data_IF_908836334302
#
_entry.id   IF_908836334302
#
_cell.length_a   1.000
_cell.length_b   1.000
_cell.length_c   1.000
_cell.angle_alpha   90.00
_cell.angle_beta   90.00
_cell.angle_gamma   90.00
#
_symmetry.space_group_name_H-M   'P 1'
#
loop_
_entity.id
_entity.type
_entity.pdbx_description
1 polymer ?
#
# COMPACT_ATOMS: atom_id res chain seq x y z
N UNK A 1 35.38 -12.92 -64.82
CA UNK A 1 36.23 -11.53 -65.07
C UNK A 1 35.40 -11.01 -64.36
N UNK A 2 36.59 -10.05 -63.19
CA UNK A 2 36.27 -9.28 -62.25
C UNK A 2 35.67 -8.06 -62.47
N UNK A 3 34.91 -7.31 -61.31
CA UNK A 3 35.74 -6.51 -61.05
C UNK A 3 34.87 -5.99 -59.55
N UNK A 4 35.53 -5.69 -58.47
CA UNK A 4 35.40 -5.11 -57.34
C UNK A 4 34.53 -3.44 -57.83
N UNK A 5 34.39 -2.69 -56.66
CA UNK A 5 35.02 -2.18 -55.11
C UNK A 5 34.08 -1.33 -54.33
N UNK A 6 33.81 -1.77 -52.86
CA UNK A 6 34.20 -0.76 -51.61
C UNK A 6 33.43 0.00 -51.62
N UNK A 7 32.54 0.33 -50.84
CA UNK A 7 33.11 1.24 -49.46
C UNK A 7 31.33 0.96 -48.18
N UNK A 8 31.54 0.72 -47.21
CA UNK A 8 31.83 1.48 -45.31
C UNK A 8 31.18 1.55 -44.78
N UNK A 9 30.54 0.42 -43.59
CA UNK A 9 30.94 0.57 -41.93
C UNK A 9 29.69 1.23 -41.40
N UNK A 10 29.17 0.33 -40.51
CA UNK A 10 29.44 -0.25 -39.50
C UNK A 10 28.55 -0.97 -38.55
N UNK A 11 28.30 -2.21 -38.10
CA UNK A 11 27.83 -2.81 -37.05
C UNK A 11 29.07 -3.54 -36.12
N UNK A 12 28.84 -3.51 -35.22
CA UNK A 12 30.02 -4.29 -33.94
C UNK A 12 29.33 -5.84 -33.36
N UNK A 13 29.94 -6.65 -33.50
CA UNK A 13 29.57 -8.21 -33.16
C UNK A 13 29.42 -8.27 -31.62
N UNK A 14 28.57 -8.72 -31.85
CA UNK A 14 27.92 -9.96 -30.30
C UNK A 14 29.62 -10.77 -29.41
N UNK A 15 29.86 -10.34 -28.69
CA UNK A 15 30.57 -11.71 -28.27
C UNK A 15 30.09 -12.92 -27.21
N UNK A 16 29.98 -14.03 -28.08
CA UNK A 16 30.05 -14.82 -27.39
C UNK A 16 31.54 -15.49 -26.38
N UNK A 17 31.02 -15.90 -25.33
CA UNK A 17 32.65 -16.71 -24.10
C UNK A 17 32.57 -17.62 -24.54
N UNK A 18 33.37 -18.74 -25.49
CA UNK A 18 33.44 -20.23 -25.59
C UNK A 18 34.45 -20.39 -23.51
N UNK A 19 33.83 -21.77 -23.51
CA UNK A 19 34.64 -21.88 -22.57
C UNK A 19 35.99 -22.68 -22.50
N UNK A 20 37.41 -22.24 -22.21
CA UNK A 20 38.13 -22.57 -22.31
C UNK A 20 38.77 -24.03 -21.41
N UNK A 21 38.53 -25.43 -21.91
CA UNK A 21 39.47 -26.21 -20.87
C UNK A 21 40.56 -26.08 -20.59
N UNK A 22 41.23 -26.50 -19.77
CA UNK A 22 42.66 -26.63 -19.75
C UNK A 22 42.87 -27.70 -19.10
N UNK A 23 43.69 -28.95 -19.37
CA UNK A 23 44.14 -30.21 -18.66
C UNK A 23 44.76 -30.01 -17.36
N UNK A 24 44.47 -30.37 -15.92
CA UNK A 24 45.12 -30.79 -15.08
C UNK A 24 45.76 -32.15 -14.61
N UNK A 25 46.90 -32.54 -14.57
CA UNK A 25 47.08 -33.73 -14.50
C UNK A 25 47.44 -34.42 -12.87
N UNK A 26 46.06 -35.05 -12.81
CA UNK A 26 45.98 -35.89 -11.68
C UNK A 26 44.20 -36.10 -11.36
N UNK A 27 44.29 -37.29 -12.20
CA UNK A 27 42.85 -37.96 -12.35
C UNK A 27 41.97 -39.17 -11.10
N UNK A 28 41.04 -38.52 -10.20
CA UNK A 28 39.94 -39.19 -10.03
C UNK A 28 38.85 -39.18 -10.67
N UNK A 29 38.20 -40.35 -10.78
CA UNK A 29 36.52 -40.47 -11.73
C UNK A 29 35.38 -39.84 -10.40
N UNK A 30 34.87 -38.89 -10.75
CA UNK A 30 33.69 -39.16 -10.34
C UNK A 30 32.93 -37.88 -9.49
N UNK A 31 34.02 -36.39 -9.46
CA UNK A 31 34.10 -34.97 -8.98
C UNK A 31 34.15 -34.06 -9.73
N UNK A 32 33.07 -33.21 -10.12
CA UNK A 32 33.10 -32.36 -10.57
C UNK A 32 33.26 -31.36 -9.66
N UNK A 33 34.24 -30.06 -9.19
CA UNK A 33 34.32 -29.29 -8.72
C UNK A 33 33.83 -27.94 -9.21
N UNK A 34 32.72 -27.49 -9.13
CA UNK A 34 32.63 -25.72 -9.74
C UNK A 34 33.00 -25.18 -8.58
N UNK A 35 34.37 -24.52 -8.86
CA UNK A 35 35.37 -23.35 -7.86
C UNK A 35 34.79 -21.78 -8.66
N UNK A 36 33.74 -21.28 -7.55
CA UNK A 36 33.63 -20.22 -7.90
C UNK A 36 34.68 -19.52 -6.99
N UNK A 37 34.63 -18.10 -7.38
CA UNK A 37 35.98 -17.27 -6.62
C UNK A 37 34.87 -16.54 -5.88
N UNK A 38 34.66 -16.19 -4.54
CA UNK A 38 34.47 -15.42 -3.69
C UNK A 38 35.26 -14.55 -3.16
N UNK A 39 35.07 -13.16 -3.83
CA UNK A 39 35.76 -12.29 -2.94
C UNK A 39 34.95 -11.46 -1.89
N UNK A 40 35.60 -11.72 -0.72
CA UNK A 40 35.43 -11.08 0.75
C UNK A 40 34.41 -11.07 1.26
N UNK A 41 34.00 -11.97 2.06
CA UNK A 41 33.61 -12.05 3.58
C UNK A 41 32.20 -12.01 4.38
N UNK A 42 31.32 -12.60 4.36
CA UNK A 42 30.72 -12.62 5.87
C UNK A 42 30.74 -14.10 6.49
N UNK A 43 31.18 -15.06 6.90
CA UNK A 43 31.23 -16.51 7.08
C UNK A 43 30.02 -16.39 8.06
N UNK A 44 29.38 -17.23 7.68
CA UNK A 44 28.18 -18.27 8.78
C UNK A 44 28.39 -19.55 8.60
N UNK A 45 28.80 -20.08 9.47
CA UNK A 45 29.87 -21.60 9.66
C UNK A 45 27.75 -22.57 9.46
N UNK A 46 27.93 -23.56 8.99
CA UNK A 46 26.85 -24.51 9.27
C UNK A 46 27.82 -25.96 9.27
N UNK A 47 27.70 -26.74 9.81
CA UNK A 47 27.97 -27.73 10.40
C UNK A 47 27.09 -28.91 9.67
N UNK A 48 27.44 -29.83 8.32
CA UNK A 48 26.61 -30.91 8.00
C UNK A 48 26.60 -31.78 8.26
N UNK A 49 25.55 -32.51 9.25
CA UNK A 49 25.41 -34.07 9.13
C UNK A 49 24.04 -34.26 8.73
N UNK A 50 23.97 -34.94 7.27
CA UNK A 50 22.70 -35.75 7.16
C UNK A 50 22.40 -35.64 5.76
N UNK A 51 22.48 -36.86 4.80
CA UNK A 51 21.60 -36.94 3.75
C UNK A 51 20.28 -37.15 4.06
N UNK A 52 19.44 -36.37 3.53
CA UNK A 52 18.22 -37.27 2.98
C UNK A 52 17.80 -36.21 1.36
N UNK A 53 17.31 -37.34 0.73
CA UNK A 53 16.35 -36.29 -0.07
C UNK A 53 15.48 -36.15 -0.53
N UNK A 54 15.32 -34.96 -0.57
CA UNK A 54 13.45 -34.45 -0.59
C UNK A 54 13.43 -33.67 -2.18
N UNK A 55 12.38 -33.74 -2.74
CA UNK A 55 11.81 -32.62 -4.03
C UNK A 55 11.88 -31.32 -3.46
N UNK A 56 12.51 -30.67 -4.28
CA UNK A 56 12.81 -29.23 -3.53
C UNK A 56 11.47 -28.41 -4.85
N UNK A 57 10.25 -28.12 -3.87
CA UNK A 57 9.71 -27.43 -4.46
C UNK A 57 10.26 -25.86 -3.92
N UNK A 58 10.81 -25.30 -5.18
CA UNK A 58 11.55 -24.00 -4.94
C UNK A 58 10.05 -23.04 -4.69
N UNK A 59 10.03 -22.88 -3.43
CA UNK A 59 9.61 -22.04 -2.73
C UNK A 59 10.20 -20.46 -2.77
N UNK A 60 10.29 -20.38 -3.84
CA UNK A 60 10.97 -18.71 -4.04
C UNK A 60 9.75 -17.59 -3.41
N UNK A 61 10.63 -17.92 -2.10
CA UNK A 61 10.06 -16.20 -1.54
C UNK A 61 10.53 -15.25 -2.28
N UNK A 62 9.83 -14.81 -2.86
CA UNK A 62 10.05 -13.27 -3.87
C UNK A 62 10.15 -12.64 -2.07
N UNK A 63 11.68 -11.81 -2.96
CA UNK A 63 12.04 -11.35 -1.61
C UNK A 63 11.84 -9.85 -1.97
N UNK A 64 11.22 -9.49 -1.46
CA UNK A 64 10.43 -7.80 -1.38
C UNK A 64 11.72 -6.98 -1.43
N UNK A 65 12.24 -6.51 -2.51
CA UNK A 65 13.36 -5.49 -2.44
C UNK A 65 12.85 -4.14 -1.75
N UNK A 66 13.70 -3.99 -0.26
CA UNK A 66 13.63 -2.43 0.16
C UNK A 66 13.79 -1.43 -0.70
N UNK A 67 12.56 -0.66 -0.98
CA UNK A 67 12.63 0.50 -1.58
C UNK A 67 12.93 1.44 -0.57
N UNK A 68 13.25 1.62 0.75
CA UNK A 68 13.41 2.75 1.68
C UNK A 68 14.51 3.35 1.14
N UNK A 69 16.34 2.73 1.00
CA UNK A 69 17.30 3.56 1.15
C UNK A 69 17.22 4.24 -0.53
N UNK A 70 16.20 4.08 -1.60
CA UNK A 70 16.02 4.96 -2.71
C UNK A 70 15.37 6.02 -2.95
N UNK A 71 14.81 6.30 -1.23
CA UNK A 71 13.75 7.26 -1.62
C UNK A 71 14.47 8.46 -0.33
N UNK A 72 15.96 8.14 -0.03
CA UNK A 72 16.93 9.40 0.68
C UNK A 72 17.81 9.19 -0.01
N UNK A 73 18.85 10.63 0.09
CA UNK A 73 18.02 11.80 0.57
C UNK A 73 16.91 12.02 -0.13
N UNK A 74 16.08 13.36 0.11
CA UNK A 74 15.01 13.97 -1.16
C UNK A 74 15.11 15.27 -0.71
N UNK A 75 14.65 16.06 -1.86
CA UNK A 75 14.35 17.47 -1.73
C UNK A 75 13.11 17.93 -1.75
N UNK A 76 12.01 17.01 -1.66
CA UNK A 76 10.80 16.85 -0.94
C UNK A 76 10.53 18.07 -0.01
N UNK A 77 9.65 19.27 -0.35
CA UNK A 77 9.53 20.14 0.66
C UNK A 77 8.87 19.87 1.48
N UNK A 78 9.50 20.63 2.88
CA UNK A 78 8.80 20.39 4.17
C UNK A 78 7.79 20.61 4.98
N UNK A 79 6.72 19.69 5.42
CA UNK A 79 5.92 19.96 5.81
C UNK A 79 5.87 20.49 7.69
N UNK A 80 4.61 20.71 7.73
CA UNK A 80 4.35 21.10 9.21
C UNK A 80 3.06 20.81 9.65
N UNK A 81 2.72 19.98 10.72
CA UNK A 81 1.69 19.14 11.42
C UNK A 81 0.52 20.17 11.35
N UNK A 82 -0.80 20.34 11.24
CA UNK A 82 -1.75 20.91 11.59
C UNK A 82 -2.14 20.48 12.81
N UNK A 83 -3.35 20.81 13.83
CA UNK A 83 -3.69 20.14 14.97
C UNK A 83 -4.43 18.34 13.88
N UNK A 84 -4.11 17.64 14.40
CA UNK A 84 -4.86 16.31 14.10
C UNK A 84 -5.94 16.22 14.33
N UNK A 85 -7.00 16.18 13.87
CA UNK A 85 -8.02 15.83 13.78
C UNK A 85 -8.85 14.05 13.48
N UNK A 86 -8.17 13.49 12.49
CA UNK A 86 -8.17 12.50 11.90
C UNK A 86 -7.43 10.95 13.01
N UNK A 87 -7.62 10.00 13.63
CA UNK A 87 -6.54 9.02 14.04
C UNK A 87 -6.45 7.73 12.95
N UNK A 88 -6.05 7.85 12.08
CA UNK A 88 -5.60 6.45 11.26
C UNK A 88 -5.00 5.24 12.20
N UNK A 89 -5.90 4.07 12.13
CA UNK A 89 -5.41 3.09 12.91
C UNK A 89 -5.32 1.14 11.72
N UNK A 90 -3.88 1.41 12.25
CA UNK A 90 -3.47 0.08 10.92
C UNK A 90 -3.74 -1.09 12.25
N UNK A 91 -4.93 -1.71 12.08
CA UNK A 91 -4.98 -2.90 12.66
C UNK A 91 -4.18 -4.12 12.34
N UNK A 92 -3.04 -4.45 11.33
CA UNK A 92 -2.31 -5.09 11.25
C UNK A 92 -2.16 -5.96 9.57
N UNK A 93 -1.75 -6.34 9.29
CA UNK A 93 -1.02 -6.73 7.92
C UNK A 93 -1.99 -8.12 7.61
N UNK A 94 -2.45 -9.07 7.75
CA UNK A 94 -3.54 -10.13 7.54
C UNK A 94 -4.86 -9.82 6.47
N UNK A 95 -4.56 -10.24 5.12
CA UNK A 95 -5.37 -9.88 4.64
C UNK A 95 -5.99 -11.17 3.31
N UNK A 96 -7.12 -11.27 3.30
CA UNK A 96 -7.82 -11.98 2.17
C UNK A 96 -7.03 -11.99 0.79
N UNK A 97 -6.33 -11.39 0.09
CA UNK A 97 -5.62 -10.68 -0.60
C UNK A 97 -4.37 -10.23 -0.89
N UNK A 98 -3.65 -10.45 -2.10
CA UNK A 98 -2.43 -10.40 -2.06
C UNK A 98 -1.80 -9.43 -3.57
N UNK A 99 -2.63 -8.41 -3.50
CA UNK A 99 -2.68 -7.22 -4.23
C UNK A 99 -1.24 -6.72 -4.79
N UNK A 100 -0.74 -6.93 -6.75
CA UNK A 100 0.69 -6.12 -6.58
C UNK A 100 0.76 -4.81 -6.34
N UNK A 101 -0.05 -3.84 -5.87
CA UNK A 101 0.23 -2.62 -5.79
C UNK A 101 0.23 -2.48 -4.72
N UNK A 102 -0.03 -3.39 -3.73
CA UNK A 102 -0.26 -3.35 -1.88
C UNK A 102 1.34 -2.28 -1.23
N UNK A 103 0.41 -1.45 -0.62
CA UNK A 103 1.54 -0.71 0.38
C UNK A 103 1.59 -0.99 1.07
N UNK A 104 1.38 -1.65 1.88
CA UNK A 104 0.99 -2.71 2.88
C UNK A 104 2.03 -3.61 3.07
N UNK A 105 2.10 -3.85 1.81
CA UNK A 105 2.49 -5.30 1.70
C UNK A 105 1.68 -6.70 2.58
N UNK A 106 0.20 -6.11 2.94
CA UNK A 106 -0.25 -7.19 3.52
C UNK A 106 -0.87 -8.51 2.54
N UNK A 107 -1.10 -9.58 3.23
CA UNK A 107 -1.40 -11.10 2.83
C UNK A 107 -2.09 -11.99 3.74
N UNK A 108 -2.61 -13.02 3.23
CA UNK A 108 -3.16 -14.18 3.85
C UNK A 108 -1.97 -15.35 5.14
N UNK A 109 -0.79 -14.60 4.81
CA UNK A 109 0.48 -15.45 5.91
C UNK A 109 1.25 -14.29 6.42
N UNK A 110 0.30 -12.72 6.75
CA UNK A 110 1.01 -12.36 7.24
C UNK A 110 0.45 -12.75 9.19
N UNK A 111 1.12 -12.00 9.77
CA UNK A 111 0.91 -12.49 11.35
C UNK A 111 0.39 -11.07 11.66
N UNK A 112 0.97 -10.07 11.66
CA UNK A 112 0.78 -8.72 12.82
C UNK A 112 -0.57 -8.72 12.74
N UNK A 113 -0.89 -8.53 14.09
CA UNK A 113 -2.49 -7.81 14.65
C UNK A 113 -2.49 -7.00 15.77
N UNK A 114 -3.05 -6.69 15.87
CA UNK A 114 -3.43 -5.42 16.99
C UNK A 114 -3.89 -6.77 17.96
N UNK A 115 -3.81 -6.11 19.45
CA UNK A 115 -4.51 -7.13 20.41
C UNK A 115 -5.14 -6.30 21.21
N UNK A 116 -5.66 -6.96 21.92
CA UNK A 116 -6.77 -6.29 22.90
C UNK A 116 -6.18 -5.34 23.68
N UNK A 117 -5.12 -4.97 23.98
CA UNK A 117 -4.04 -4.14 25.42
C UNK A 117 -3.92 -2.69 24.36
N UNK A 118 -3.33 -2.87 22.87
CA UNK A 118 -3.48 -2.11 22.19
C UNK A 118 -4.58 -1.14 21.64
N UNK A 119 -6.16 -2.26 21.86
CA UNK A 119 -7.20 -1.79 21.57
C UNK A 119 -7.52 -0.82 22.70
N UNK A 120 -7.29 -1.16 24.30
CA UNK A 120 -7.79 0.04 24.82
C UNK A 120 -6.95 1.06 25.09
N UNK A 121 -5.58 0.76 24.80
CA UNK A 121 -4.72 2.04 24.69
C UNK A 121 -5.21 3.04 23.39
N UNK A 122 -6.17 2.48 22.11
CA UNK A 122 -7.09 3.79 21.29
C UNK A 122 -7.66 3.70 21.50
N UNK A 123 -8.27 2.84 22.39
CA UNK A 123 -9.92 3.45 23.19
C UNK A 123 -9.54 4.54 24.33
N UNK A 124 -8.69 4.46 25.17
CA UNK A 124 -7.88 5.31 26.01
C UNK A 124 -8.02 6.67 25.38
N UNK A 125 -7.04 6.48 24.13
CA UNK A 125 -7.25 7.61 23.51
C UNK A 125 -8.17 8.77 22.92
N UNK A 126 -8.58 7.70 22.41
CA UNK A 126 -10.24 8.49 21.84
C UNK A 126 -11.02 9.12 22.53
N UNK A 127 -11.09 8.63 23.77
CA UNK A 127 -11.83 8.99 25.09
C UNK A 127 -11.38 10.73 25.45
N UNK A 128 -9.75 10.74 25.28
CA UNK A 128 -9.16 12.20 25.36
C UNK A 128 -9.59 13.21 24.57
N UNK A 129 -10.77 13.11 23.71
CA UNK A 129 -11.11 13.72 22.69
C UNK A 129 -10.44 14.96 21.53
N UNK A 130 -10.75 15.44 20.74
CA UNK A 130 -9.85 15.66 19.88
C UNK A 130 -9.57 15.08 18.73
N UNK A 131 -10.07 13.71 18.27
CA UNK A 131 -10.32 13.17 17.59
C UNK A 131 -11.93 13.45 16.74
N UNK A 132 -11.93 13.49 15.73
CA UNK A 132 -13.51 13.92 14.78
C UNK A 132 -13.14 12.46 14.02
N UNK A 133 -12.50 11.83 13.51
CA UNK A 133 -12.54 10.69 12.58
C UNK A 133 -11.76 9.45 13.03
N UNK A 134 -12.30 8.45 13.06
CA UNK A 134 -11.58 7.52 13.08
C UNK A 134 -11.49 6.63 11.81
N UNK A 135 -10.02 6.50 10.85
CA UNK A 135 -9.84 5.72 9.78
C UNK A 135 -8.78 4.69 10.21
N UNK A 136 -9.55 3.22 10.03
CA UNK A 136 -9.00 2.13 10.04
C UNK A 136 -8.70 1.51 8.61
N UNK A 137 -7.74 1.12 9.08
CA UNK A 137 -7.11 0.39 7.51
C UNK A 137 -6.13 -1.06 8.13
N UNK A 138 -5.54 -1.41 6.85
CA UNK A 138 -4.74 -2.56 7.41
C UNK A 138 -4.31 -3.12 6.25
N UNK A 139 -4.33 -5.03 6.27
CA UNK A 139 -4.31 -5.90 5.33
C UNK A 139 -5.84 -5.71 4.77
N UNK A 140 -6.41 -6.82 5.46
CA UNK A 140 -8.33 -6.31 5.53
C UNK A 140 -8.46 -6.05 7.12
N UNK A 141 -8.98 -4.90 7.56
CA UNK A 141 -8.98 -4.21 8.87
C UNK A 141 -9.89 -5.20 9.91
N UNK A 142 -10.93 -5.66 9.44
CA UNK A 142 -12.24 -6.66 8.99
C UNK A 142 -12.03 -8.25 9.64
N UNK A 143 -10.89 -8.90 9.09
CA UNK A 143 -10.27 -10.20 10.04
C UNK A 143 -9.74 -9.63 11.26
N UNK A 144 -9.59 -8.77 11.90
CA UNK A 144 -8.50 -8.72 13.10
C UNK A 144 -10.02 -8.65 14.13
N UNK A 145 -9.98 -9.60 15.52
CA UNK A 145 -11.10 -9.40 16.37
C UNK A 145 -11.35 -8.40 17.04
N UNK A 146 -10.09 -7.47 17.05
CA UNK A 146 -10.37 -5.82 17.43
C UNK A 146 -11.37 -4.91 16.97
N UNK A 147 -11.26 -5.60 15.46
CA UNK A 147 -12.13 -4.27 14.25
C UNK A 147 -13.68 -4.08 15.13
N UNK A 148 -14.63 -4.80 15.45
CA UNK A 148 -16.04 -4.98 15.65
C UNK A 148 -15.80 -3.81 17.08
N UNK A 149 -15.06 -4.34 18.02
CA UNK A 149 -14.51 -3.69 19.18
C UNK A 149 -14.60 -2.26 18.69
N UNK A 150 -13.92 -1.80 18.18
CA UNK A 150 -13.29 -0.81 18.21
C UNK A 150 -14.20 0.18 17.37
N UNK A 151 -14.95 0.05 16.19
CA UNK A 151 -16.29 0.74 15.86
C UNK A 151 -17.05 1.03 16.64
N UNK A 152 -17.56 -0.33 17.69
CA UNK A 152 -18.72 -0.25 18.50
C UNK A 152 -18.00 0.76 19.39
N UNK A 153 -16.48 1.24 19.81
CA UNK A 153 -16.05 2.46 21.11
C UNK A 153 -16.42 3.54 19.82
N UNK A 154 -15.71 3.46 19.15
CA UNK A 154 -15.52 4.73 17.88
C UNK A 154 -17.06 5.37 17.98
N UNK A 155 -18.13 4.78 17.28
CA UNK A 155 -19.41 5.05 17.53
C UNK A 155 -20.07 5.49 19.11
N UNK A 156 -20.04 4.75 19.59
CA UNK A 156 -20.63 5.26 21.30
C UNK A 156 -20.17 6.51 21.44
N UNK A 157 -18.28 7.17 20.81
CA UNK A 157 -18.22 8.92 21.26
C UNK A 157 -18.52 9.68 20.57
N UNK A 158 -19.47 8.78 19.62
CA UNK A 158 -19.98 10.34 18.20
C UNK A 158 -18.62 10.56 17.22
N UNK A 159 -17.96 9.53 17.11
CA UNK A 159 -16.62 9.83 16.30
C UNK A 159 -17.39 9.54 14.84
N UNK A 160 -16.59 10.10 13.58
CA UNK A 160 -17.32 9.57 12.13
C UNK A 160 -16.37 7.96 12.08
N UNK A 161 -16.40 7.25 11.77
CA UNK A 161 -15.54 6.00 11.50
C UNK A 161 -15.40 5.82 9.96
N UNK A 162 -14.25 5.34 9.32
CA UNK A 162 -14.49 5.06 7.90
C UNK A 162 -13.40 3.65 8.02
N UNK A 163 -13.72 3.17 6.84
CA UNK A 163 -13.82 1.51 6.42
C UNK A 163 -13.12 1.50 5.64
N UNK A 164 -11.44 1.34 5.66
CA UNK A 164 -10.63 1.23 4.32
C UNK A 164 -11.06 -0.71 3.77
N UNK A 165 -12.62 -0.91 2.58
CA UNK A 165 -12.56 -2.11 2.93
C UNK A 165 -11.35 -2.73 1.04
N UNK A 166 -11.21 -3.77 1.02
CA UNK A 166 -10.89 -4.35 0.07
C UNK A 166 -12.60 -5.09 -1.04
N UNK A 167 -13.32 -5.06 -0.69
CA UNK A 167 -14.64 -5.68 -0.71
C UNK A 167 -14.66 -7.13 -0.68
N UNK A 168 -13.95 -7.58 -1.30
CA UNK A 168 -13.93 -8.86 -1.30
C UNK A 168 -14.19 -9.84 0.40
N UNK A 169 -13.61 -9.06 1.00
CA UNK A 169 -13.54 -9.37 2.68
C UNK A 169 -15.26 -9.92 3.11
N UNK A 170 -16.03 -9.16 2.72
CA UNK A 170 -17.26 -8.78 2.55
C UNK A 170 -18.23 -10.28 2.20
N UNK A 171 -17.26 -11.07 1.44
CA UNK A 171 -17.46 -12.88 1.27
C UNK A 171 -16.64 -13.71 1.67
N UNK A 172 -16.00 -13.46 2.74
CA UNK A 172 -15.04 -14.23 3.52
C UNK A 172 -15.72 -14.82 4.44
N UNK A 173 -15.44 -16.56 4.44
CA UNK A 173 -15.95 -16.98 5.92
C UNK A 173 -15.76 -16.59 7.18
N UNK A 174 -17.38 -16.36 7.59
CA UNK A 174 -17.44 -15.88 9.13
C UNK A 174 -17.61 -14.03 8.99
N UNK A 175 -17.46 -13.47 8.12
CA UNK A 175 -18.07 -12.01 7.69
C UNK A 175 -19.38 -11.96 7.15
N UNK A 176 -19.91 -13.17 7.23
CA UNK A 176 -21.12 -12.84 6.25
C UNK A 176 -22.37 -11.63 6.48
N UNK A 177 -22.37 -11.56 7.61
CA UNK A 177 -22.35 -10.21 9.05
C UNK A 177 -21.78 -8.84 8.89
N UNK A 178 -21.21 -8.74 7.95
CA UNK A 178 -20.33 -7.85 8.09
C UNK A 178 -20.62 -6.59 7.46
N UNK A 179 -21.52 -6.72 6.54
CA UNK A 179 -22.22 -5.92 5.72
C UNK A 179 -23.21 -5.22 6.63
N UNK A 180 -24.19 -5.60 7.28
CA UNK A 180 -24.99 -5.24 8.17
C UNK A 180 -24.25 -4.92 9.19
N UNK A 181 -23.52 -5.36 9.75
CA UNK A 181 -22.94 -4.32 11.34
C UNK A 181 -22.17 -3.53 10.11
N UNK A 182 -21.44 -2.66 9.70
CA UNK A 182 -21.28 -2.01 8.82
C UNK A 182 -22.12 -0.72 8.73
N UNK A 183 -23.34 -1.00 7.93
CA UNK A 183 -24.48 0.10 7.94
C UNK A 183 -25.22 0.30 9.35
N UNK A 184 -25.39 -0.90 10.42
CA UNK A 184 -26.34 -0.65 11.39
C UNK A 184 -24.90 0.19 12.27
N UNK A 185 -23.87 0.51 12.16
CA UNK A 185 -22.91 1.41 12.64
C UNK A 185 -22.28 3.01 12.14
N UNK A 186 -23.06 3.03 10.67
CA UNK A 186 -22.96 4.16 10.14
C UNK A 186 -21.45 4.37 9.64
N UNK A 187 -20.56 3.04 9.47
CA UNK A 187 -19.71 3.02 8.59
C UNK A 187 -19.53 3.81 7.53
N UNK A 188 -18.46 5.26 7.01
CA UNK A 188 -18.42 5.46 6.22
C UNK A 188 -17.46 4.48 5.37
N UNK A 189 -17.69 3.62 4.19
CA UNK A 189 -16.80 2.43 3.68
C UNK A 189 -15.99 3.28 2.23
N UNK A 190 -14.94 3.02 2.20
CA UNK A 190 -13.37 3.54 1.43
C UNK A 190 -12.97 2.11 0.88
N UNK A 191 -13.81 2.23 -0.28
CA UNK A 191 -13.74 0.58 -0.89
C UNK A 191 -12.84 0.58 -1.92
N UNK A 192 -11.57 -0.18 -2.26
CA UNK A 192 -10.72 -0.53 -3.52
C UNK A 192 -11.08 -1.34 -4.74
N UNK A 193 -11.56 -0.35 -5.21
CA UNK A 193 -11.91 -0.95 -6.71
C UNK A 193 -10.86 -0.28 -7.76
N UNK A 194 -10.01 -0.86 -8.33
CA UNK A 194 -9.21 -0.18 -9.52
C UNK A 194 -9.61 0.32 -10.73
N UNK A 195 -10.30 -0.50 -11.20
CA UNK A 195 -11.30 -0.37 -12.35
C UNK A 195 -12.58 -0.87 -12.37
N UNK A 196 -13.50 -0.32 -13.27
CA UNK A 196 -14.92 -0.84 -13.69
C UNK A 196 -14.70 -2.11 -14.63
N UNK A 197 -13.48 -2.83 -15.03
CA UNK A 197 -13.57 -3.43 -16.04
C UNK A 197 -12.41 -4.33 -15.29
N UNK A 198 -13.07 -5.94 -15.57
CA UNK A 198 -12.70 -7.46 -14.76
C UNK A 198 -11.73 -7.49 -15.08
N UNK A 199 -11.10 -7.72 -16.35
CA UNK A 199 -9.60 -7.92 -16.77
C UNK A 199 -8.42 -6.93 -16.04
N UNK A 200 -8.81 -5.53 -15.44
CA UNK A 200 -8.01 -4.89 -15.00
C UNK A 200 -7.73 -5.24 -13.76
N UNK A 201 -8.83 -5.54 -13.16
CA UNK A 201 -9.36 -5.57 -11.66
C UNK A 201 -8.28 -6.97 -11.60
N UNK A 202 -8.83 -8.12 -12.01
CA UNK A 202 -8.35 -9.44 -12.18
C UNK A 202 -6.58 -9.83 -11.93
N UNK A 203 -6.41 -9.09 -13.11
CA UNK A 203 -5.43 -9.07 -13.59
C UNK A 203 -4.02 -7.54 -12.48
N UNK A 204 -4.82 -7.29 -11.57
CA UNK A 204 -3.89 -6.51 -10.54
C UNK A 204 -4.37 -7.18 -8.90
N UNK A 205 -5.47 -7.93 -9.16
CA UNK A 205 -5.73 -8.07 -7.50
C UNK A 205 -6.01 -9.58 -7.30
N UNK A 206 -5.78 -10.74 -8.55
CA UNK A 206 -6.18 -11.99 -8.86
C UNK A 206 -7.38 -12.50 -9.31
N UNK A 207 -7.79 -13.58 -9.85
CA UNK A 207 -8.79 -13.77 -11.01
C UNK A 207 -10.68 -14.20 -9.38
N UNK A 208 -11.35 -13.57 -10.15
CA UNK A 208 -12.44 -13.95 -9.62
C UNK A 208 -12.95 -12.67 -8.35
N UNK A 209 -11.94 -11.68 -7.88
CA UNK A 209 -11.79 -10.41 -6.90
C UNK A 209 -12.37 -9.34 -7.65
N UNK A 210 -12.78 -9.08 -9.26
CA UNK A 210 -13.87 -8.29 -9.49
C UNK A 210 -15.38 -8.66 -9.25
N UNK A 211 -15.97 -9.97 -9.72
CA UNK A 211 -16.56 -10.62 -9.38
C UNK A 211 -17.33 -10.48 -8.32
N UNK A 212 -16.59 -10.88 -7.39
CA UNK A 212 -16.49 -10.48 -5.55
C UNK A 212 -16.93 -9.07 -5.24
N UNK A 213 -16.28 -8.21 -5.74
CA UNK A 213 -16.24 -7.41 -5.69
C UNK A 213 -17.77 -6.34 -6.18
N UNK A 214 -18.35 -6.99 -7.27
CA UNK A 214 -19.21 -6.45 -7.95
C UNK A 214 -20.88 -6.88 -6.76
N UNK A 215 -20.58 -8.16 -6.39
CA UNK A 215 -21.27 -9.24 -5.37
C UNK A 215 -21.61 -7.89 -4.31
N UNK A 216 -20.27 -7.75 -3.44
CA UNK A 216 -20.08 -6.79 -1.93
C UNK A 216 -21.00 -5.45 -2.34
N UNK A 217 -20.55 -5.09 -3.73
CA UNK A 217 -21.11 -3.26 -3.66
C UNK A 217 -22.23 -3.47 -3.37
N UNK A 218 -23.14 -4.91 -4.21
CA UNK A 218 -24.84 -5.07 -5.04
C UNK A 218 -25.21 -4.93 -3.10
N UNK A 219 -24.82 -5.65 -2.12
CA UNK A 219 -25.17 -5.71 -1.20
C UNK A 219 -25.16 -4.90 -0.01
N UNK A 220 -23.77 -3.93 -0.69
CA UNK A 220 -23.92 -2.85 -0.03
C UNK A 220 -25.02 -1.39 -0.24
N UNK A 221 -25.15 -1.68 -1.82
CA UNK A 221 -26.47 -0.70 -2.39
C UNK A 221 -27.56 -1.02 -1.64
N UNK A 222 -27.92 -2.79 -1.26
CA UNK A 222 -29.41 -2.72 -0.84
C UNK A 222 -29.38 -2.77 0.61
N UNK A 223 -28.48 -2.05 1.55
CA UNK A 223 -28.62 -1.47 3.01
C UNK A 223 -28.61 -0.05 2.46
N UNK A 224 -28.58 0.69 1.85
CA UNK A 224 -28.36 2.09 1.68
C UNK A 224 -27.11 2.79 0.71
N UNK A 225 -25.99 2.03 1.18
CA UNK A 225 -24.75 2.93 0.86
C UNK A 225 -25.20 3.47 -1.12
N UNK A 226 -24.68 4.79 -1.29
CA UNK A 226 -24.54 5.10 -1.94
C UNK A 226 -25.75 5.61 -2.63
N UNK A 227 -27.04 5.41 -1.90
CA UNK A 227 -28.38 5.83 -2.33
C UNK A 227 -28.37 6.97 -2.15
N UNK A 228 -27.65 8.01 -1.77
CA UNK A 228 -27.87 9.85 -1.31
C UNK A 228 -28.76 10.00 -0.23
N UNK A 229 -29.05 9.22 0.32
CA UNK A 229 -30.17 10.08 1.20
C UNK A 229 -30.40 9.14 2.89
N UNK A 230 -29.64 7.68 3.07
CA UNK A 230 -29.60 6.85 3.98
C UNK A 230 -28.40 7.49 4.38
N UNK A 231 -27.40 8.44 4.62
CA UNK A 231 -26.53 8.88 5.05
C UNK A 231 -25.70 7.88 5.07
N UNK A 232 -25.52 6.24 4.55
CA UNK A 232 -24.69 5.28 4.35
C UNK A 232 -23.48 5.54 3.34
N UNK A 233 -22.54 6.22 3.20
CA UNK A 233 -21.43 6.72 2.91
C UNK A 233 -20.59 5.38 1.85
N UNK A 234 -20.57 5.85 0.80
CA UNK A 234 -19.73 4.61 -0.22
C UNK A 234 -19.14 5.17 -0.90
N UNK A 235 -17.45 5.47 -1.19
CA UNK A 235 -16.49 6.02 -1.81
C UNK A 235 -15.75 4.82 -2.40
N UNK A 236 -15.20 5.20 -3.74
CA UNK A 236 -14.45 3.99 -4.34
C UNK A 236 -13.02 4.55 -4.89
N UNK A 237 -12.05 3.04 -4.71
CA UNK A 237 -10.41 4.54 -4.77
C UNK A 237 -10.05 3.34 -6.18
N UNK A 238 -9.49 4.20 -7.12
CA UNK A 238 -9.11 3.95 -8.15
C UNK A 238 -7.54 4.05 -8.13
N UNK A 239 -6.75 3.06 -8.50
CA UNK A 239 -5.12 3.02 -8.47
C UNK A 239 -4.81 2.66 -9.97
N UNK A 240 -4.04 3.29 -10.62
CA UNK A 240 -3.74 2.93 -11.95
C UNK A 240 -2.88 1.34 -11.66
N UNK A 241 -3.11 0.46 -12.68
CA UNK A 241 -2.50 -0.93 -12.73
C UNK A 241 -0.99 -0.69 -12.89
N UNK A 242 -0.66 0.08 -13.35
CA UNK A 242 1.20 0.53 -13.69
C UNK A 242 1.84 1.78 -13.27
N UNK A 243 3.32 2.03 -13.50
CA UNK A 243 3.77 3.05 -13.08
C UNK A 243 3.41 4.29 -13.83
N UNK A 244 2.57 4.82 -13.68
CA UNK A 244 1.12 5.69 -14.23
C UNK A 244 0.67 6.50 -13.13
N UNK A 245 0.78 8.17 -13.78
CA UNK A 245 -0.81 8.77 -13.06
C UNK A 245 -1.67 8.14 -13.25
N UNK A 246 -3.11 8.50 -12.37
CA UNK A 246 -4.08 8.39 -12.25
C UNK A 246 -4.85 10.01 -13.39
N UNK A 247 -5.80 9.32 -14.25
CA UNK A 247 -6.75 10.14 -14.84
C UNK A 247 -7.18 11.34 -13.94
N UNK A 248 -7.96 12.67 -14.56
CA UNK A 248 -8.93 13.69 -14.03
C UNK A 248 -9.76 12.63 -13.23
N UNK A 249 -9.79 12.91 -11.72
CA UNK A 249 -10.76 12.12 -11.18
C UNK A 249 -12.20 12.84 -11.57
N UNK A 250 -12.58 13.83 -11.91
CA UNK A 250 -13.95 14.27 -12.18
C UNK A 250 -14.80 13.07 -13.30
N UNK A 251 -13.63 13.25 -14.59
CA UNK A 251 -13.80 12.55 -15.85
C UNK A 251 -13.92 10.64 -15.43
N UNK A 252 -13.41 10.61 -14.76
CA UNK A 252 -12.64 9.05 -14.24
C UNK A 252 -14.51 8.44 -13.21
N UNK A 253 -14.47 9.60 -12.60
CA UNK A 253 -15.42 9.26 -11.49
C UNK A 253 -17.19 9.46 -12.46
N UNK A 254 -17.21 10.35 -13.36
CA UNK A 254 -18.28 10.04 -14.74
C UNK A 254 -18.27 8.87 -15.07
N UNK A 255 -16.94 8.54 -15.88
CA UNK A 255 -17.35 7.04 -16.53
C UNK A 255 -17.55 5.58 -15.46
N UNK A 256 -16.82 6.02 -14.23
CA UNK A 256 -17.50 4.92 -12.86
C UNK A 256 -18.75 4.80 -12.67
N UNK A 257 -19.35 6.00 -12.98
CA UNK A 257 -20.91 6.33 -12.42
C UNK A 257 -21.89 5.22 -13.22
N UNK A 258 -21.34 5.94 -15.06
CA UNK A 258 -21.68 5.13 -16.23
C UNK A 258 -21.71 3.63 -15.89
N UNK A 259 -20.43 2.86 -16.34
CA UNK A 259 -20.35 1.62 -16.37
C UNK A 259 -20.80 0.53 -15.02
N UNK A 260 -20.52 1.21 -13.76
CA UNK A 260 -21.05 0.58 -13.02
C UNK A 260 -22.76 0.57 -12.92
N UNK A 261 -23.37 1.57 -13.21
CA UNK A 261 -24.69 1.87 -12.91
C UNK A 261 -25.45 0.81 -14.13
N UNK A 262 -24.65 0.72 -15.61
CA UNK A 262 -25.23 0.59 -16.34
C UNK A 262 -25.40 -0.87 -16.79
N UNK A 263 -24.01 -1.71 -16.28
CA UNK A 263 -23.49 -3.26 -16.34
C UNK A 263 -24.11 -3.90 -15.23
N UNK A 264 -23.80 -3.43 -13.50
CA UNK A 264 -23.76 -3.94 -12.78
C UNK A 264 -25.10 -3.56 -11.70
N UNK A 265 -26.01 -2.44 -11.61
CA UNK A 265 -26.46 -1.63 -10.54
C UNK A 265 -25.96 -1.12 -10.02
N UNK A 266 -25.02 -0.57 -9.68
CA UNK A 266 -24.07 -0.13 -8.55
C UNK A 266 -24.29 1.23 -8.43
N UNK A 267 -24.35 1.38 -7.27
CA UNK A 267 -24.74 2.99 -6.91
C UNK A 267 -23.03 3.47 -5.79
N UNK A 268 -22.47 4.43 -5.90
CA UNK A 268 -21.53 5.15 -4.79
C UNK A 268 -21.31 6.68 -4.71
N UNK A 269 -21.04 7.29 -3.60
CA UNK A 269 -20.79 8.44 -3.72
C UNK A 269 -19.73 9.82 -4.11
N UNK A 270 -18.62 8.67 -3.89
CA UNK A 270 -17.20 9.61 -4.46
C UNK A 270 -16.23 8.58 -5.66
N UNK A 271 -15.51 8.93 -6.52
CA UNK A 271 -14.39 8.32 -6.66
C UNK A 271 -13.09 9.15 -6.06
N UNK A 272 -12.29 8.30 -5.34
CA UNK A 272 -11.29 8.99 -5.64
C UNK A 272 -9.79 8.48 -6.11
N UNK A 273 -9.23 8.80 -6.44
CA UNK A 273 -8.00 8.96 -7.42
C UNK A 273 -6.32 8.15 -6.79
N UNK A 274 -6.00 7.64 -6.62
CA UNK A 274 -5.03 7.18 -5.74
C UNK A 274 -3.46 6.78 -6.72
N UNK A 275 -2.81 7.61 -6.96
CA UNK A 275 -0.85 7.34 -7.21
C UNK A 275 -0.51 6.19 -6.91
N UNK A 276 0.20 5.02 -7.41
CA UNK A 276 0.72 3.77 -6.64
C UNK A 276 2.03 4.46 -6.05
N UNK A 277 2.24 4.29 -4.55
CA UNK A 277 3.05 4.40 -3.45
C UNK A 277 4.48 3.74 -3.76
N UNK A 278 5.69 4.06 -4.22
CA UNK A 278 7.02 3.37 -4.56
C UNK A 278 7.37 2.89 -3.68
N UNK A 279 6.63 2.50 -2.56
CA UNK A 279 7.05 1.52 -1.33
C UNK A 279 6.63 0.31 -1.26
N UNK A 280 7.35 -0.78 -0.92
CA UNK A 280 6.69 -2.06 -0.11
C UNK A 280 6.81 -2.93 -1.30
N UNK A 281 5.45 -3.34 -1.67
CA UNK A 281 5.20 -4.15 -3.05
C UNK A 281 5.34 -3.70 -4.22
N UNK A 282 4.62 -2.57 -4.57
CA UNK A 282 4.94 -1.82 -5.90
C UNK A 282 6.29 -1.51 -5.69
N UNK A 283 6.79 -0.88 -5.09
CA UNK A 283 8.58 -0.27 -4.84
C UNK A 283 9.61 -1.52 -4.94
N UNK A 284 9.41 -2.86 -4.67
CA UNK A 284 9.50 -3.49 -5.02
C UNK A 284 9.86 -4.54 -6.10
N UNK A 285 8.31 -4.15 -7.11
CA UNK A 285 7.72 -4.12 -8.51
C UNK A 285 8.55 -3.63 -9.27
N UNK A 286 8.60 -2.69 -9.14
CA UNK A 286 9.45 -1.08 -9.96
C UNK A 286 11.03 -1.33 -9.83
N UNK A 287 11.46 -2.12 -8.88
CA UNK A 287 12.97 -2.25 -9.06
C UNK A 287 13.18 -3.33 -9.38
N UNK A 288 12.33 -4.46 -9.84
CA UNK A 288 12.70 -5.59 -10.60
C UNK A 288 12.47 -5.68 -11.50
N UNK A 289 12.06 -4.74 -12.37
CA UNK A 289 11.22 -4.17 -13.47
C UNK A 289 12.55 -2.89 -14.38
N UNK A 290 13.27 -2.24 -13.11
CA UNK A 290 14.21 -1.27 -13.70
C UNK A 290 13.01 -0.18 -13.92
N UNK A 291 12.21 0.25 -13.47
CA UNK A 291 11.08 1.12 -13.49
C UNK A 291 11.36 2.53 -12.36
N UNK A 292 12.55 1.86 -11.23
CA UNK A 292 12.01 2.50 -9.88
C UNK A 292 12.11 3.81 -10.38
N UNK A 293 13.33 4.36 -10.95
CA UNK A 293 14.01 5.70 -11.12
C UNK A 293 13.06 6.78 -11.99
N UNK A 294 12.21 6.21 -13.19
CA UNK A 294 11.56 6.89 -13.92
C UNK A 294 10.32 6.96 -13.24
N UNK A 295 9.42 5.83 -12.35
CA UNK A 295 8.54 6.35 -11.82
C UNK A 295 9.27 7.92 -11.25
N UNK A 296 9.44 7.41 -10.14
CA UNK A 296 9.80 8.94 -9.43
C UNK A 296 9.85 10.03 -9.81
N UNK A 297 10.95 10.00 -10.75
CA UNK A 297 11.25 11.25 -11.87
C UNK A 297 10.17 11.84 -12.37
N UNK A 298 8.73 10.92 -12.72
CA UNK A 298 7.61 11.49 -13.33
C UNK A 298 6.87 11.67 -11.99
N UNK A 299 6.73 11.04 -10.53
CA UNK A 299 6.24 11.63 -9.91
C UNK A 299 6.53 13.29 -9.53
N UNK A 300 8.10 13.59 -9.45
CA UNK A 300 8.80 14.65 -9.34
C UNK A 300 8.37 15.59 -10.11
N UNK A 301 8.31 15.01 -11.27
CA UNK A 301 7.87 16.12 -12.52
C UNK A 301 6.39 16.18 -12.43
N UNK A 302 5.74 15.82 -12.07
CA UNK A 302 4.07 16.12 -12.04
C UNK A 302 3.94 16.96 -10.80
N UNK A 303 4.76 16.58 -9.28
CA UNK A 303 4.25 17.46 -8.21
C UNK A 303 3.85 18.89 -8.65
N UNK A 304 2.90 19.45 -7.48
CA UNK A 304 2.29 20.67 -7.56
C UNK A 304 2.31 20.80 -6.24
N UNK A 305 2.68 22.13 -6.19
CA UNK A 305 2.91 22.82 -4.87
C UNK A 305 1.44 23.02 -3.94
N UNK A 306 0.84 23.67 -4.64
CA UNK A 306 -0.59 23.63 -4.37
C UNK A 306 -1.23 22.59 -3.46
N UNK A 307 -0.84 21.36 -3.84
CA UNK A 307 -1.39 20.15 -3.38
C UNK A 307 -0.50 20.01 -1.67
N UNK A 308 0.42 20.29 -1.43
CA UNK A 308 0.90 20.30 -0.25
C UNK A 308 0.29 20.75 0.83
N UNK A 309 -0.56 21.90 0.66
CA UNK A 309 -1.69 22.29 1.72
C UNK A 309 -2.74 21.05 1.85
N UNK A 310 -2.83 20.25 0.95
CA UNK A 310 -4.33 19.56 1.25
C UNK A 310 -4.23 17.75 1.37
N UNK A 311 -2.46 17.53 1.26
CA UNK A 311 -2.19 16.35 1.81
C UNK A 311 -2.39 16.34 3.01
N UNK A 312 -3.02 14.49 3.43
CA UNK A 312 -3.64 14.11 4.32
C UNK A 312 -2.91 14.14 5.58
N UNK A 313 -1.37 14.02 5.54
CA UNK A 313 -0.71 14.18 6.77
C UNK A 313 -0.62 14.76 7.86
N UNK A 314 -1.35 15.96 7.72
CA UNK A 314 -1.05 17.50 7.84
C UNK A 314 -2.06 17.54 9.12
N UNK A 315 -3.18 16.71 8.77
CA UNK A 315 -4.27 16.66 9.74
C UNK A 315 -4.52 15.12 10.60
N UNK A 316 -3.90 14.13 10.06
CA UNK A 316 -3.47 12.72 10.52
C UNK A 316 -2.33 12.61 11.02
N UNK A 317 -3.10 11.79 12.18
CA UNK A 317 -1.97 11.00 12.55
C UNK A 317 -2.03 9.03 12.20
N UNK A 318 -0.59 8.91 12.05
CA UNK A 318 -1.09 7.01 11.93
C UNK A 318 -0.82 6.36 12.92
N UNK A 319 -1.36 5.25 13.17
CA UNK A 319 -0.58 4.11 14.60
C UNK A 319 -1.18 2.44 14.01
N UNK A 320 0.56 2.05 14.39
CA UNK A 320 0.53 0.31 13.69
C UNK A 320 -0.12 -0.15 14.90
N UNK A 321 -0.03 -1.36 14.58
CA UNK A 321 -0.90 -2.79 15.27
C UNK A 321 -0.16 -2.83 16.47
N UNK A 322 0.21 -2.37 16.82
CA UNK A 322 1.29 -2.15 18.12
C UNK A 322 1.53 -1.17 19.03
N UNK A 323 0.95 -0.11 18.72
CA UNK A 323 0.38 1.46 19.05
C UNK A 323 1.73 2.34 18.82
N UNK A 324 2.34 2.15 18.21
CA UNK A 324 3.63 3.08 17.54
C UNK A 324 3.04 4.20 16.68
N UNK A 325 3.77 5.54 16.79
CA UNK A 325 2.62 6.50 16.23
C UNK A 325 3.71 7.06 15.09
N UNK A 326 3.43 7.52 13.73
CA UNK A 326 3.63 7.84 12.75
C UNK A 326 3.30 8.95 11.66
N UNK A 327 3.50 9.57 11.19
CA UNK A 327 3.12 10.77 10.39
C UNK A 327 1.42 10.22 9.41
N UNK A 328 1.90 9.18 8.73
CA UNK A 328 0.68 8.38 8.14
C UNK A 328 0.97 7.41 7.29
N UNK A 329 0.23 6.49 7.04
CA UNK A 329 0.21 4.74 7.07
C UNK A 329 1.39 4.24 5.83
N UNK A 330 1.98 5.59 5.21
CA UNK A 330 2.82 5.35 4.20
C UNK A 330 4.54 5.58 4.54
N UNK A 331 4.06 6.70 6.18
CA UNK A 331 5.43 6.86 6.95
C UNK A 331 5.81 5.45 7.57
N UNK A 332 4.95 4.76 7.87
CA UNK A 332 4.33 3.49 8.47
C UNK A 332 4.86 2.81 7.81
N UNK A 333 4.53 2.27 6.97
CA UNK A 333 5.17 1.38 6.01
C UNK A 333 6.79 1.45 5.68
N UNK A 334 7.33 2.61 5.85
CA UNK A 334 8.41 2.78 5.55
C UNK A 334 9.45 2.45 7.26
N UNK A 335 8.51 2.50 7.87
CA UNK A 335 9.44 2.64 9.12
C UNK A 335 9.71 4.00 9.62
N UNK A 336 9.29 5.20 9.48
CA UNK A 336 9.76 6.28 9.63
C UNK A 336 8.93 6.99 10.98
N UNK A 337 9.17 6.38 12.27
CA UNK A 337 8.68 6.94 13.55
C UNK A 337 8.31 8.68 13.07
N UNK A 338 7.50 8.81 14.25
CA UNK A 338 7.31 10.24 14.55
C UNK A 338 8.64 10.94 15.02
N UNK A 339 9.13 12.24 14.11
CA UNK A 339 10.25 12.85 14.20
C UNK A 339 10.58 12.98 15.78
N UNK A 340 11.46 12.48 16.66
CA UNK A 340 11.32 12.87 18.08
C UNK A 340 11.50 14.05 18.41
N UNK A 341 11.43 14.97 19.13
CA UNK A 341 12.35 16.06 19.64
C UNK A 341 13.52 15.80 20.83
N UNK A 342 14.39 15.94 20.29
CA UNK A 342 15.14 15.67 20.67
C UNK A 342 15.67 13.97 22.37
N UNK A 343 15.86 13.29 22.36
CA UNK A 343 15.76 12.31 23.23
C UNK A 343 14.82 11.31 23.63
N UNK A 344 13.68 11.61 22.98
CA UNK A 344 12.55 10.53 23.39
C UNK A 344 12.38 9.21 22.20
N UNK A 345 12.61 8.00 22.69
CA UNK A 345 12.15 6.90 22.18
C UNK A 345 11.10 7.14 20.88
N UNK A 346 10.76 5.63 19.96
CA UNK A 346 9.29 5.95 19.01
C UNK A 346 7.97 6.30 20.28
N UNK A 347 7.44 6.86 20.06
CA UNK A 347 6.36 7.56 20.37
C UNK A 347 5.43 6.80 20.56
N UNK A 348 4.66 5.97 21.77
CA UNK A 348 3.67 5.25 22.02
C UNK A 348 1.77 5.65 21.93
N UNK A 349 1.18 5.66 21.47
CA UNK A 349 -0.45 6.25 21.69
C UNK A 349 -0.63 6.16 23.20
N UNK A 350 -0.88 5.23 23.79
CA UNK A 350 -0.80 5.56 25.67
C UNK A 350 0.40 6.89 26.14
N UNK A 351 1.03 7.03 25.66
CA UNK A 351 1.96 8.15 25.92
C UNK A 351 1.83 9.99 25.35
N UNK A 352 0.65 9.34 24.44
CA UNK A 352 -0.27 11.19 23.85
C UNK A 352 -1.48 11.05 24.96
N UNK A 353 -0.51 11.99 25.98
CA UNK A 353 -2.16 12.47 27.16
C UNK A 353 -2.87 14.06 25.92
N UNK A 354 -2.09 14.78 24.49
CA UNK A 354 -3.45 14.94 23.99
C UNK A 354 -2.90 15.53 22.74
N UNK A 355 -4.24 14.83 21.54
CA UNK A 355 -4.16 14.64 19.94
C UNK A 355 -3.40 16.25 20.25
N UNK A 356 -3.85 17.29 20.56
CA UNK A 356 -3.42 18.30 19.99
C UNK A 356 -2.00 18.93 20.03
N UNK A 357 -1.20 18.60 21.07
CA UNK A 357 0.47 18.21 21.48
C UNK A 357 1.15 18.26 20.03
N UNK A 358 0.96 17.27 18.92
CA UNK A 358 1.14 17.42 17.79
C UNK A 358 1.10 17.84 16.86
N UNK A 359 0.51 19.28 17.16
CA UNK A 359 0.64 20.69 16.10
C UNK A 359 1.38 21.04 16.40
N UNK A 360 2.19 21.40 14.66
CA UNK A 360 3.27 22.32 14.51
C UNK A 360 4.54 21.73 14.12
N UNK A 361 4.51 20.19 14.74
CA UNK A 361 5.53 19.07 14.89
C UNK A 361 6.22 18.99 13.01
N UNK A 362 7.25 18.40 12.78
CA UNK A 362 7.62 18.52 11.79
C UNK A 362 7.04 16.80 11.19
N UNK A 363 6.87 16.92 9.83
CA UNK A 363 6.45 15.71 9.08
C UNK A 363 7.41 14.90 8.95
N UNK A 364 7.88 13.59 8.86
CA UNK A 364 8.71 13.07 8.06
C UNK A 364 8.50 12.81 6.59
N UNK A 365 9.50 13.52 5.91
CA UNK A 365 9.32 13.68 4.26
C UNK A 365 10.11 12.77 3.52
N UNK A 366 10.30 12.11 2.58
CA UNK A 366 11.16 11.45 1.25
C UNK A 366 10.06 11.51 0.22
N UNK A 367 11.12 10.92 -0.90
CA UNK A 367 10.76 10.96 -2.30
C UNK A 367 9.15 10.39 -2.56
N UNK A 368 9.14 9.23 -1.50
CA UNK A 368 7.64 8.38 -1.95
C UNK A 368 6.82 9.86 -1.48
N UNK A 369 7.16 10.88 -0.94
CA UNK A 369 5.59 12.00 -0.76
C UNK A 369 5.35 12.83 -1.89
N UNK A 370 6.42 12.78 -3.31
CA UNK A 370 5.87 13.00 -4.45
C UNK A 370 4.63 12.61 -4.43
N UNK A 371 4.23 11.14 -4.47
CA UNK A 371 3.09 10.54 -5.32
C UNK A 371 1.84 11.19 -4.10
N UNK A 372 1.58 11.65 -3.22
CA UNK A 372 0.84 12.41 -2.50
C UNK A 372 0.44 14.04 -3.06
N UNK A 373 1.74 14.35 -4.27
CA UNK A 373 0.89 15.58 -4.35
C UNK A 373 1.09 15.69 -6.27
N UNK A 374 1.63 14.48 -6.56
CA UNK A 374 1.71 14.19 -8.54
C UNK A 374 0.44 14.78 -8.89
N UNK A 375 0.37 15.23 -10.15
CA UNK A 375 -1.05 15.47 -10.82
C UNK A 375 -1.89 16.12 -10.31
N UNK A 376 -3.19 15.78 -9.89
CA UNK A 376 -4.00 16.39 -8.93
C UNK A 376 -4.25 16.34 -7.43
N UNK A 377 -2.98 15.59 -6.77
CA UNK A 377 -2.81 14.62 -5.53
C UNK A 377 -3.53 13.92 -5.32
N UNK A 378 -2.66 13.17 -4.27
CA UNK A 378 -3.39 11.60 -3.66
C UNK A 378 -3.68 11.63 -2.12
N UNK A 379 -5.23 11.46 -2.08
CA UNK A 379 -5.90 12.08 -0.56
C UNK A 379 -6.87 10.79 -0.40
N UNK A 380 -7.34 10.49 0.69
CA UNK A 380 -8.87 9.97 0.65
C UNK A 380 -10.15 10.34 0.54
N UNK A 381 -9.58 12.21 0.72
CA UNK A 381 -10.33 12.90 0.73
C UNK A 381 -10.16 12.96 -1.23
N UNK A 382 -9.79 12.46 -1.80
CA UNK A 382 -9.56 11.87 -3.80
C UNK A 382 -8.77 13.36 -3.96
N UNK A 383 -8.78 13.85 -5.09
CA UNK A 383 -7.84 14.47 -5.82
C UNK A 383 -8.46 16.18 -5.36
N UNK A 384 -6.76 17.01 -4.60
CA UNK A 384 -6.64 17.48 -4.30
C UNK A 384 -7.20 18.95 -4.60
N UNK A 385 -6.80 18.99 -5.91
CA UNK A 385 -7.39 20.04 -6.57
C UNK A 385 -8.94 19.73 -7.06
N UNK A 386 -9.79 20.74 -7.13
CA UNK A 386 -11.30 20.87 -8.04
C UNK A 386 -10.34 21.22 -8.84
N UNK A 387 -11.37 20.32 -10.05
CA UNK A 387 -10.94 21.20 -11.76
C UNK A 387 -11.64 22.07 -11.51
N UNK A 388 -11.44 23.14 -11.60
CA UNK A 388 -12.12 24.31 -12.42
C UNK A 388 -13.08 24.48 -13.75
#
# INVERSE_FOLDING_TARGET
>A
MANATLSQLSYGPIEEYRAVLIPSPLAVPGVSRCVFRASRAQALKFTTVGSCCAKSVCLRSVLVLDSKPLLFPSDFPSLRRRQPRTLQVNLGYRCNQSCVHCHVDAGPRRTESMDAATLDDVIAYLRKGGTEVLDITGGAPELNAVFRPLVVAARALGLQVMDRCNLTILAEPGQHDLAEFLAAHQVEIIASLPCYLEENVDGQRGQGVFASSIRGLQRLNELGYGDGHSGLLLSLVYNPTGPTLPPPQSSLEADYRRELAARFGVRFDRLLTLANMPIRRFGSWLQSKGQFQGYLDLLRAAHREENLEAVMCRDLISIDWQGFVYDCDFNQMLDLPLPADAGHGRLHIRDLDDPRTLAGRRIHTGAHCYGCTAGQGSSCGGALTEAA
#
